data_IF_397588957295
#
_entry.id   IF_397588957295
#
_cell.length_a   1.000
_cell.length_b   1.000
_cell.length_c   1.000
_cell.angle_alpha   90.00
_cell.angle_beta   90.00
_cell.angle_gamma   90.00
#
_symmetry.space_group_name_H-M   'P 1'
#
loop_
_entity.id
_entity.type
_entity.pdbx_description
1 polymer ?
#
# COMPACT_ATOMS: atom_id res chain seq x y z
N UNK A 1 -19.50 -17.10 -23.59
CA UNK A 1 -20.53 -16.20 -24.87
C UNK A 1 -21.85 -16.87 -24.35
N UNK A 2 -22.82 -16.19 -23.66
CA UNK A 2 -24.48 -16.75 -24.13
C UNK A 2 -24.71 -15.84 -25.13
N UNK A 3 -26.03 -16.02 -25.77
CA UNK A 3 -26.26 -15.15 -27.07
C UNK A 3 -27.68 -15.82 -27.14
N UNK A 4 -28.64 -14.65 -27.24
CA UNK A 4 -30.36 -14.54 -26.88
C UNK A 4 -31.02 -13.67 -27.59
N UNK A 5 -31.93 -13.66 -27.29
CA UNK A 5 -32.77 -12.56 -28.16
C UNK A 5 -32.66 -11.21 -26.90
N UNK A 6 -33.07 -10.04 -27.93
CA UNK A 6 -32.77 -8.61 -26.75
C UNK A 6 -33.11 -8.22 -26.17
N UNK A 7 -33.14 -8.33 -24.95
CA UNK A 7 -34.14 -8.10 -23.66
C UNK A 7 -34.99 -6.33 -23.90
N UNK A 8 -34.08 -5.21 -24.73
CA UNK A 8 -34.52 -4.09 -24.77
C UNK A 8 -36.09 -4.15 -25.51
N UNK A 9 -36.70 -3.28 -24.53
CA UNK A 9 -38.23 -3.41 -24.61
C UNK A 9 -38.83 -2.44 -25.79
N UNK A 10 -37.79 -1.73 -26.82
CA UNK A 10 -38.00 -1.31 -28.21
C UNK A 10 -37.15 -2.35 -28.97
N UNK A 11 -36.85 -2.90 -29.11
CA UNK A 11 -36.02 -3.96 -30.23
C UNK A 11 -36.52 -5.09 -30.15
N UNK A 12 -37.89 -5.05 -31.06
CA UNK A 12 -38.13 -6.22 -31.82
C UNK A 12 -37.20 -7.52 -32.62
N UNK A 13 -36.60 -8.23 -31.89
CA UNK A 13 -35.57 -8.77 -32.19
C UNK A 13 -35.62 -10.76 -32.80
N UNK A 14 -36.14 -10.64 -33.74
CA UNK A 14 -36.78 -11.84 -34.55
C UNK A 14 -35.31 -12.56 -34.27
N UNK A 15 -34.06 -12.66 -34.84
CA UNK A 15 -33.07 -13.69 -34.44
C UNK A 15 -31.77 -13.21 -33.24
N UNK A 16 -31.73 -14.24 -32.74
CA UNK A 16 -30.65 -13.64 -31.79
C UNK A 16 -29.52 -12.64 -31.86
N UNK A 17 -29.73 -11.58 -31.14
CA UNK A 17 -28.54 -10.62 -31.30
C UNK A 17 -28.06 -10.15 -30.15
N UNK A 18 -28.53 -10.36 -29.01
CA UNK A 18 -27.81 -10.06 -27.93
C UNK A 18 -26.68 -11.11 -27.62
N UNK A 19 -25.69 -10.29 -27.07
CA UNK A 19 -24.82 -11.30 -26.56
C UNK A 19 -24.38 -10.95 -25.24
N UNK A 20 -23.49 -12.01 -23.88
CA UNK A 20 -23.06 -11.44 -22.71
C UNK A 20 -21.57 -12.03 -23.44
N UNK A 21 -20.92 -11.86 -22.87
CA UNK A 21 -18.84 -11.98 -22.41
C UNK A 21 -19.06 -12.28 -20.71
N UNK A 22 -18.78 -13.45 -20.72
CA UNK A 22 -18.88 -13.47 -19.14
C UNK A 22 -17.44 -13.63 -18.97
N UNK A 23 -16.43 -13.81 -19.33
CA UNK A 23 -15.23 -13.61 -19.37
C UNK A 23 -14.72 -12.31 -19.40
N UNK A 24 -15.58 -11.12 -20.33
CA UNK A 24 -14.72 -9.65 -19.66
C UNK A 24 -16.02 -8.82 -19.82
N UNK A 25 -17.09 -9.57 -18.86
CA UNK A 25 -18.08 -9.08 -18.33
C UNK A 25 -19.10 -7.91 -19.06
N UNK A 26 -18.96 -8.12 -20.32
CA UNK A 26 -19.16 -7.31 -21.22
C UNK A 26 -20.57 -7.84 -21.76
N UNK A 27 -21.22 -6.66 -22.49
CA UNK A 27 -22.69 -7.58 -23.37
C UNK A 27 -22.99 -6.52 -24.28
N UNK A 28 -23.78 -7.25 -25.54
CA UNK A 28 -23.46 -6.04 -26.47
C UNK A 28 -25.07 -6.68 -27.58
N UNK A 29 -26.06 -5.64 -28.22
CA UNK A 29 -26.93 -5.70 -29.09
C UNK A 29 -26.26 -5.34 -29.98
N UNK A 30 -26.38 -6.72 -31.48
CA UNK A 30 -25.91 -6.32 -32.52
C UNK A 30 -26.91 -5.88 -33.08
N UNK A 31 -28.41 -5.94 -33.17
CA UNK A 31 -29.45 -5.26 -33.65
C UNK A 31 -29.95 -3.63 -33.60
N UNK A 32 -29.60 -3.47 -32.43
CA UNK A 32 -29.55 -2.17 -31.37
C UNK A 32 -28.36 -1.47 -31.67
N UNK A 33 -26.86 -1.83 -32.14
CA UNK A 33 -26.35 -1.23 -32.94
C UNK A 33 -26.83 -0.46 -34.24
N UNK A 34 -27.15 -1.02 -34.91
CA UNK A 34 -27.74 -1.01 -36.26
C UNK A 34 -28.31 0.86 -36.11
N UNK A 35 -28.65 0.73 -35.52
CA UNK A 35 -29.78 2.23 -35.52
C UNK A 35 -28.75 3.47 -35.52
N UNK A 36 -28.52 4.15 -36.53
CA UNK A 36 -27.55 5.48 -36.81
C UNK A 36 -27.78 6.31 -36.20
N UNK A 37 -29.06 6.36 -35.07
CA UNK A 37 -29.22 7.92 -34.61
C UNK A 37 -28.86 8.03 -32.68
N UNK A 38 -28.43 6.88 -32.49
CA UNK A 38 -28.14 6.33 -31.02
C UNK A 38 -26.45 6.91 -30.92
N UNK A 39 -25.45 7.22 -32.26
CA UNK A 39 -24.47 7.11 -31.89
C UNK A 39 -23.16 8.16 -31.25
N UNK A 40 -24.55 8.90 -30.47
CA UNK A 40 -23.90 9.88 -29.77
C UNK A 40 -24.14 9.80 -28.45
N UNK A 41 -24.69 8.42 -27.79
CA UNK A 41 -24.65 7.60 -25.93
C UNK A 41 -23.59 6.42 -26.54
N UNK A 42 -22.57 7.27 -26.48
CA UNK A 42 -21.83 5.71 -26.58
C UNK A 42 -21.73 4.92 -25.24
N UNK A 43 -21.47 3.95 -25.58
CA UNK A 43 -20.85 2.27 -24.60
C UNK A 43 -22.04 1.54 -24.62
N UNK A 44 -22.42 1.04 -25.65
CA UNK A 44 -23.43 -0.52 -25.96
C UNK A 44 -22.26 -1.41 -25.54
N UNK A 45 -22.30 -2.26 -24.59
CA UNK A 45 -21.38 -3.41 -24.28
C UNK A 45 -20.26 -3.14 -23.10
N UNK A 46 -20.72 -2.13 -22.21
CA UNK A 46 -19.81 -1.96 -20.79
C UNK A 46 -20.42 -2.81 -19.62
N UNK A 47 -20.34 -2.37 -18.40
CA UNK A 47 -20.63 -3.60 -17.31
C UNK A 47 -22.39 -3.70 -16.96
N UNK A 48 -22.31 -4.52 -16.30
CA UNK A 48 -23.63 -4.57 -15.75
C UNK A 48 -25.00 -3.44 -15.36
N UNK A 49 -24.01 -2.66 -15.12
CA UNK A 49 -24.77 -1.16 -14.29
C UNK A 49 -25.10 -0.63 -16.07
N UNK A 50 -24.30 -0.27 -16.73
CA UNK A 50 -25.14 0.32 -17.80
C UNK A 50 -25.68 -0.63 -18.96
N UNK A 51 -25.54 -2.10 -18.57
CA UNK A 51 -27.05 -2.90 -18.98
C UNK A 51 -27.98 -2.47 -18.15
N UNK A 52 -28.42 -1.95 -17.12
CA UNK A 52 -29.37 -1.89 -16.21
C UNK A 52 -29.99 -0.30 -16.48
N UNK A 53 -29.18 0.54 -16.64
CA UNK A 53 -29.40 1.94 -17.65
C UNK A 53 -30.04 1.55 -19.43
N UNK A 54 -29.48 1.04 -19.75
CA UNK A 54 -29.89 1.14 -20.92
C UNK A 54 -30.71 0.32 -21.38
N UNK A 55 -31.45 -1.02 -20.33
CA UNK A 55 -32.68 -1.64 -20.42
C UNK A 55 -33.91 -0.84 -20.14
N UNK A 56 -33.45 0.56 -18.95
CA UNK A 56 -34.45 0.93 -18.62
C UNK A 56 -34.77 2.49 -19.00
N UNK A 57 -34.05 2.50 -20.32
CA UNK A 57 -33.77 3.67 -21.56
C UNK A 57 -33.23 4.86 -20.96
N UNK A 58 -32.06 4.76 -19.77
CA UNK A 58 -31.69 6.19 -19.01
C UNK A 58 -33.17 6.46 -18.22
N UNK A 59 -34.18 5.96 -17.74
CA UNK A 59 -34.92 6.88 -16.58
C UNK A 59 -34.45 5.90 -15.03
N UNK A 60 -33.48 4.79 -15.27
CA UNK A 60 -33.09 4.62 -13.91
C UNK A 60 -31.27 5.66 -13.89
N UNK A 61 -31.31 6.30 -13.19
CA UNK A 61 -29.93 6.66 -12.65
C UNK A 61 -28.64 5.64 -12.28
N UNK A 62 -27.82 5.74 -12.70
CA UNK A 62 -26.35 5.07 -12.30
C UNK A 62 -26.56 4.34 -10.47
N UNK A 63 -26.97 5.40 -10.09
CA UNK A 63 -27.22 4.85 -8.58
C UNK A 63 -28.54 4.11 -8.24
N UNK A 64 -29.29 4.05 -8.98
CA UNK A 64 -30.70 3.10 -9.17
C UNK A 64 -30.37 1.81 -9.66
N UNK A 65 -29.35 1.53 -10.37
CA UNK A 65 -28.92 0.91 -11.50
C UNK A 65 -28.59 0.01 -10.22
N UNK A 66 -27.64 0.59 -9.56
CA UNK A 66 -26.51 -0.27 -8.42
C UNK A 66 -26.98 -0.99 -7.26
N UNK A 67 -28.27 0.15 -7.03
CA UNK A 67 -28.90 -0.53 -5.96
C UNK A 67 -29.96 -1.41 -6.25
N UNK A 68 -30.27 -1.56 -7.56
CA UNK A 68 -31.36 -3.07 -8.28
C UNK A 68 -30.89 -4.26 -8.29
N UNK A 69 -29.23 -3.66 -8.60
CA UNK A 69 -27.93 -4.98 -8.85
C UNK A 69 -27.96 -5.64 -7.92
N UNK A 70 -27.23 -4.69 -6.67
CA UNK A 70 -27.20 -5.02 -4.96
C UNK A 70 -28.18 -5.68 -4.53
N UNK A 71 -29.59 -5.06 -4.61
CA UNK A 71 -30.59 -5.80 -4.51
C UNK A 71 -31.22 -7.48 -4.86
N UNK A 72 -30.37 -7.86 -6.07
CA UNK A 72 -30.94 -8.99 -6.89
C UNK A 72 -29.42 -10.02 -5.99
N UNK A 73 -28.36 -9.66 -5.56
CA UNK A 73 -27.76 -10.49 -5.22
C UNK A 73 -27.64 -10.37 -3.57
N UNK A 74 -28.23 -9.98 -2.80
CA UNK A 74 -28.77 -9.90 -2.06
C UNK A 74 -27.42 -8.80 -0.60
N UNK A 75 -26.80 -8.02 -1.50
CA UNK A 75 -26.15 -6.97 -1.62
C UNK A 75 -26.53 -5.94 -0.62
N UNK A 76 -26.21 -5.68 0.52
CA UNK A 76 -26.87 -4.80 1.38
C UNK A 76 -26.31 -3.67 1.04
N UNK A 77 -26.37 -2.62 0.32
CA UNK A 77 -26.29 -1.42 -0.18
C UNK A 77 -26.53 -0.37 1.54
N UNK A 78 -25.38 0.07 1.94
CA UNK A 78 -25.91 1.40 3.20
C UNK A 78 -27.14 2.52 2.23
N UNK A 79 -28.04 2.57 3.28
CA UNK A 79 -29.38 3.42 2.43
C UNK A 79 -29.27 4.70 2.41
N UNK A 80 -27.52 5.51 2.64
CA UNK A 80 -27.27 7.11 2.21
C UNK A 80 -25.66 6.72 2.07
N UNK A 81 -25.96 6.07 0.43
CA UNK A 81 -24.54 6.95 -0.24
C UNK A 81 -24.74 8.30 -0.51
N UNK A 82 -23.99 9.01 0.27
CA UNK A 82 -23.72 10.82 0.04
C UNK A 82 -23.40 11.21 -1.15
N UNK A 83 -24.73 10.94 -2.42
CA UNK A 83 -24.12 11.27 -3.70
C UNK A 83 -23.57 12.82 -3.85
N UNK A 84 -24.34 13.42 -3.44
CA UNK A 84 -23.65 14.71 -3.04
C UNK A 84 -21.74 14.95 -2.88
N UNK A 85 -21.76 13.95 -1.92
CA UNK A 85 -20.15 14.17 -1.27
C UNK A 85 -19.12 13.03 -2.14
N UNK A 86 -19.70 12.28 -3.03
CA UNK A 86 -19.18 11.86 -4.11
C UNK A 86 -18.87 12.47 -4.73
N UNK A 87 -19.49 13.51 -5.54
CA UNK A 87 -20.11 14.28 -6.55
C UNK A 87 -18.82 15.51 -6.56
N UNK A 88 -18.71 16.02 -5.17
CA UNK A 88 -17.31 16.92 -5.02
C UNK A 88 -17.12 16.33 -5.01
N UNK A 89 -16.02 15.35 -4.17
CA UNK A 89 -14.84 14.37 -4.49
C UNK A 89 -14.21 14.45 -6.01
N UNK A 90 -15.79 14.07 -6.67
CA UNK A 90 -15.19 13.44 -8.05
C UNK A 90 -14.31 15.10 -8.79
N UNK A 91 -15.96 15.62 -8.74
CA UNK A 91 -15.30 17.43 -9.24
C UNK A 91 -13.94 17.76 -9.04
N UNK A 92 -14.05 17.65 -8.06
CA UNK A 92 -12.30 18.24 -7.43
C UNK A 92 -11.01 17.22 -7.82
N UNK A 93 -11.40 15.97 -7.74
CA UNK A 93 -10.37 15.23 -8.85
C UNK A 93 -10.27 15.62 -10.17
N UNK A 94 -11.11 15.86 -10.59
CA UNK A 94 -11.11 16.50 -12.15
C UNK A 94 -10.87 17.97 -12.55
N UNK A 95 -11.18 18.56 -11.37
CA UNK A 95 -9.96 20.22 -10.90
C UNK A 95 -8.80 20.15 -10.86
N UNK A 96 -8.30 19.37 -10.05
CA UNK A 96 -6.84 18.57 -9.82
C UNK A 96 -6.21 18.09 -10.90
N UNK A 97 -6.94 17.45 -11.91
CA UNK A 97 -6.42 16.69 -13.03
C UNK A 97 -5.90 17.55 -13.93
N UNK A 98 -6.86 18.79 -14.47
CA UNK A 98 -6.33 19.90 -14.80
C UNK A 98 -5.75 20.76 -13.89
N UNK A 99 -5.30 20.54 -13.24
CA UNK A 99 -3.98 21.83 -12.01
C UNK A 99 -2.93 20.86 -12.26
N UNK A 100 -2.41 20.12 -13.22
CA UNK A 100 -1.46 19.44 -13.01
C UNK A 100 -0.53 20.22 -14.07
N UNK A 101 0.73 20.44 -13.83
CA UNK A 101 1.69 21.08 -14.27
C UNK A 101 3.31 20.50 -14.62
N UNK A 102 4.16 20.75 -15.34
CA UNK A 102 5.25 20.13 -15.75
C UNK A 102 5.98 20.86 -14.62
N UNK A 103 6.08 21.12 -13.67
CA UNK A 103 6.88 21.12 -12.09
C UNK A 103 6.08 19.69 -11.28
N UNK A 104 4.80 19.85 -11.60
CA UNK A 104 4.48 18.57 -10.78
C UNK A 104 4.41 17.53 -11.23
N UNK A 105 4.84 16.86 -12.77
CA UNK A 105 5.10 16.01 -13.23
C UNK A 105 6.77 16.07 -12.66
N UNK A 106 7.30 16.60 -13.03
CA UNK A 106 8.98 16.52 -12.75
C UNK A 106 9.10 16.32 -11.89
N UNK A 107 8.16 16.45 -10.72
CA UNK A 107 8.77 16.29 -8.84
C UNK A 107 8.31 14.52 -8.98
N UNK A 108 6.85 14.03 -9.72
CA UNK A 108 6.76 12.65 -9.95
C UNK A 108 7.74 11.83 -10.63
N UNK A 109 8.54 12.04 -11.53
CA UNK A 109 9.21 11.55 -12.38
C UNK A 109 10.72 11.24 -11.61
N UNK A 110 11.17 12.11 -10.66
CA UNK A 110 11.92 12.57 -10.08
C UNK A 110 11.90 11.17 -8.88
N UNK A 111 10.43 11.27 -8.15
CA UNK A 111 9.95 10.40 -7.93
C UNK A 111 9.98 8.68 -8.25
N UNK A 112 10.38 8.71 -9.48
CA UNK A 112 10.74 7.24 -10.07
C UNK A 112 9.46 7.17 -10.95
N UNK A 113 8.49 7.61 -10.88
CA UNK A 113 6.83 7.31 -11.74
C UNK A 113 6.88 7.87 -12.98
N UNK A 114 6.01 6.84 -13.34
CA UNK A 114 5.84 7.00 -15.55
C UNK A 114 4.36 7.30 -15.51
N UNK A 115 3.74 8.02 -16.51
CA UNK A 115 2.83 8.74 -17.28
C UNK A 115 1.71 7.71 -16.76
N UNK A 116 2.38 5.90 -17.13
CA UNK A 116 0.55 4.88 -16.86
C UNK A 116 0.72 5.00 -15.67
N UNK A 117 1.57 4.90 -14.83
CA UNK A 117 1.60 4.83 -13.33
C UNK A 117 0.70 6.05 -12.88
N UNK A 118 1.25 7.50 -13.27
CA UNK A 118 0.28 8.35 -12.73
C UNK A 118 -1.18 8.48 -13.13
N UNK A 119 -1.49 8.32 -14.52
CA UNK A 119 -2.90 8.04 -15.19
C UNK A 119 -3.61 6.98 -14.18
N UNK A 120 -3.21 5.85 -14.24
CA UNK A 120 -3.61 4.26 -13.50
C UNK A 120 -4.16 4.90 -12.16
N UNK A 121 -3.08 5.78 -11.10
CA UNK A 121 -3.41 5.78 -9.59
C UNK A 121 -4.27 7.13 -9.40
N UNK A 122 -4.92 7.74 -10.88
CA UNK A 122 -5.54 9.12 -11.11
C UNK A 122 -4.51 9.98 -10.25
N UNK A 123 -3.49 9.85 -9.92
CA UNK A 123 -2.32 10.83 -9.20
C UNK A 123 -2.55 12.59 -9.98
N UNK A 124 -2.56 13.71 -9.12
CA UNK A 124 -3.14 14.73 -9.37
C UNK A 124 -2.67 16.43 -8.77
N UNK A 125 -2.85 16.89 -9.25
CA UNK A 125 -1.81 18.15 -8.15
C UNK A 125 -3.04 18.83 -7.91
N UNK A 126 -2.79 19.43 -6.65
CA UNK A 126 -3.44 20.94 -6.39
C UNK A 126 -2.17 22.14 -5.97
N UNK A 127 -3.12 23.03 -6.87
CA UNK A 127 -2.18 24.33 -7.61
C UNK A 127 -2.33 25.32 -6.30
N UNK A 128 -3.22 25.26 -5.62
CA UNK A 128 -3.39 26.11 -4.69
C UNK A 128 -2.47 25.42 -3.42
N UNK A 129 -2.64 24.61 -2.98
CA UNK A 129 -1.92 23.88 -1.73
C UNK A 129 -0.57 23.32 -2.24
N UNK A 130 0.50 23.38 -3.37
CA UNK A 130 1.46 23.19 -3.89
C UNK A 130 1.56 22.19 -3.31
N UNK A 131 0.67 20.90 -3.60
CA UNK A 131 0.40 19.58 -3.06
C UNK A 131 0.08 18.12 -4.49
N UNK A 132 0.87 17.64 -4.14
CA UNK A 132 0.53 16.02 -5.02
C UNK A 132 -0.65 15.35 -4.36
N UNK A 133 -1.48 15.04 -4.91
CA UNK A 133 -2.73 14.60 -4.61
C UNK A 133 -2.84 13.16 -4.88
N UNK A 134 -3.41 11.90 -4.23
CA UNK A 134 -3.51 10.83 -4.27
C UNK A 134 -5.19 11.01 -4.16
N UNK A 135 -6.03 10.49 -5.06
CA UNK A 135 -7.46 10.04 -4.84
C UNK A 135 -7.70 9.27 -3.66
N UNK A 136 -7.75 8.81 -3.02
CA UNK A 136 -8.46 7.84 -2.08
C UNK A 136 -9.87 7.07 -2.35
N UNK A 137 -9.98 5.69 -2.80
CA UNK A 137 -10.92 4.65 -3.25
C UNK A 137 -11.61 4.18 -2.65
N UNK A 138 -12.85 3.90 -2.87
CA UNK A 138 -13.70 2.93 -2.31
C UNK A 138 -13.61 1.42 -3.48
N UNK A 139 -13.95 0.51 -2.72
CA UNK A 139 -14.28 -0.55 -3.26
C UNK A 139 -15.03 -0.79 -4.59
N UNK A 140 -15.90 0.30 -4.95
CA UNK A 140 -16.85 0.50 -6.09
C UNK A 140 -16.16 1.65 -7.03
N UNK A 141 -14.75 1.77 -6.20
CA UNK A 141 -14.35 2.92 -7.55
C UNK A 141 -14.51 4.77 -7.35
N UNK A 142 -15.44 4.84 -6.51
CA UNK A 142 -15.42 6.21 -5.86
C UNK A 142 -14.69 7.06 -5.20
N UNK A 143 -13.92 8.41 -5.54
CA UNK A 143 -13.23 9.10 -4.78
C UNK A 143 -13.87 9.35 -3.77
N UNK A 144 -13.87 8.85 -2.18
CA UNK A 144 -13.74 9.19 -0.75
C UNK A 144 -13.47 10.46 0.02
N UNK A 145 -11.52 10.45 -0.72
CA UNK A 145 -11.01 11.58 0.39
C UNK A 145 -9.45 11.53 -0.68
N UNK A 146 -8.60 12.16 -0.22
CA UNK A 146 -7.14 12.78 -0.73
C UNK A 146 -6.15 12.51 0.60
N UNK A 147 -5.22 11.76 -0.06
CA UNK A 147 -4.40 12.05 0.49
C UNK A 147 -2.83 13.36 -0.28
N UNK A 148 -2.51 14.25 0.93
CA UNK A 148 -1.94 15.00 -0.33
C UNK A 148 -0.31 15.22 0.37
N UNK A 149 0.36 15.61 -0.61
CA UNK A 149 1.69 15.64 -0.36
C UNK A 149 2.24 17.03 -1.13
N UNK A 150 2.63 17.80 -0.14
CA UNK A 150 3.99 18.96 0.04
C UNK A 150 4.75 18.42 -1.00
N UNK A 151 4.84 19.62 -2.38
CA UNK A 151 5.96 19.29 -3.01
C UNK A 151 6.96 20.33 -3.34
N UNK A 152 7.01 21.70 -2.12
CA UNK A 152 7.89 22.50 -2.41
C UNK A 152 8.46 22.20 -0.54
N UNK A 153 10.20 22.37 -1.16
CA UNK A 153 10.58 22.15 0.30
C UNK A 153 10.74 23.52 1.15
N UNK A 154 9.95 24.60 0.75
CA UNK A 154 10.62 26.25 1.27
C UNK A 154 9.48 26.36 2.26
N UNK A 155 8.76 25.98 2.92
CA UNK A 155 7.48 26.12 3.90
C UNK A 155 8.52 26.07 5.70
N UNK A 156 9.11 27.04 6.10
CA UNK A 156 9.73 26.96 7.49
C UNK A 156 8.32 27.43 8.39
N UNK A 157 7.78 26.62 8.59
CA UNK A 157 6.59 26.34 9.93
C UNK A 157 5.38 25.74 9.17
N UNK A 158 4.60 25.48 10.06
CA UNK A 158 3.11 24.90 9.92
C UNK A 158 2.83 23.99 9.02
N UNK A 159 3.61 23.60 7.73
CA UNK A 159 3.32 23.00 6.87
C UNK A 159 3.77 21.72 6.72
N UNK A 160 2.71 20.47 6.96
CA UNK A 160 2.89 18.85 7.36
C UNK A 160 3.06 18.82 5.65
N UNK A 161 4.33 17.51 6.03
CA UNK A 161 4.58 16.95 4.27
C UNK A 161 3.14 16.39 4.11
N UNK A 162 2.84 15.75 4.97
CA UNK A 162 0.61 14.86 3.99
C UNK A 162 0.00 15.82 5.34
N UNK A 163 -0.88 15.65 4.14
CA UNK A 163 -2.47 16.12 4.94
C UNK A 163 -3.47 15.47 4.40
N UNK A 164 -4.83 14.86 4.82
CA UNK A 164 -5.52 13.90 4.27
C UNK A 164 -6.40 14.73 4.56
N UNK A 165 -7.67 14.04 4.01
CA UNK A 165 -9.28 14.76 4.23
C UNK A 165 -10.06 14.66 5.55
N UNK A 166 -10.70 15.20 5.88
CA UNK A 166 -11.35 15.04 7.16
C UNK A 166 -12.01 13.86 7.42
N UNK A 167 -12.36 13.17 8.15
CA UNK A 167 -13.02 11.99 8.43
C UNK A 167 -14.24 12.77 7.67
N UNK A 168 -15.47 11.66 7.37
CA UNK A 168 -16.93 11.81 6.68
C UNK A 168 -17.46 11.00 6.66
N UNK A 169 -18.67 10.94 6.23
CA UNK A 169 -19.56 9.78 6.42
C UNK A 169 -19.58 8.48 5.20
N UNK A 170 -17.98 9.02 4.26
CA UNK A 170 -17.52 8.37 3.05
C UNK A 170 -16.46 7.87 3.70
N UNK A 171 -15.45 8.58 4.25
CA UNK A 171 -14.64 8.29 4.58
C UNK A 171 -13.61 8.44 6.27
N UNK A 172 -13.37 7.63 6.64
CA UNK A 172 -12.64 7.56 7.58
C UNK A 172 -11.23 6.87 7.71
N UNK A 173 -9.95 7.43 7.85
CA UNK A 173 -8.80 7.63 7.76
C UNK A 173 -8.65 6.13 8.93
N UNK A 174 -9.05 5.91 9.90
CA UNK A 174 -8.94 4.75 10.70
C UNK A 174 -9.17 3.60 10.25
N UNK A 175 -9.86 3.58 9.01
CA UNK A 175 -10.95 2.47 8.23
C UNK A 175 -10.50 2.53 7.10
N UNK A 176 -9.36 2.98 6.14
CA UNK A 176 -8.93 3.14 5.11
C UNK A 176 -7.51 2.52 4.79
N UNK A 177 -7.32 1.86 4.06
CA UNK A 177 -6.06 1.38 3.06
C UNK A 177 -5.80 1.77 1.82
N UNK A 178 -4.79 2.69 1.32
CA UNK A 178 -4.24 2.75 0.07
C UNK A 178 -3.57 1.98 -0.42
N UNK A 179 -4.32 1.60 -1.65
CA UNK A 179 -3.67 0.28 -2.62
C UNK A 179 -4.77 -0.80 -2.60
N UNK A 180 -5.93 -0.93 -1.50
CA UNK A 180 -6.59 -1.70 -1.23
C UNK A 180 -7.49 -2.63 -2.85
N UNK A 181 -7.71 -1.73 -3.40
CA UNK A 181 -8.47 -1.00 -4.91
C UNK A 181 -7.79 -2.20 -6.20
N UNK A 182 -6.39 -2.31 -5.70
CA UNK A 182 -5.84 -3.75 -6.40
C UNK A 182 -5.20 -4.90 -6.52
N UNK A 183 -5.95 -5.02 -4.86
CA UNK A 183 -5.48 -6.53 -4.58
C UNK A 183 -5.65 -7.44 -5.37
N UNK A 184 -5.00 -8.02 -5.77
CA UNK A 184 -5.22 -9.37 -6.36
C UNK A 184 -5.66 -10.69 -5.17
N UNK A 185 -6.64 -11.27 -5.64
CA UNK A 185 -7.12 -12.28 -4.34
C UNK A 185 -6.38 -13.19 -4.55
N UNK A 186 -5.76 -13.81 -5.92
CA UNK A 186 -5.52 -14.93 -5.71
C UNK A 186 -4.08 -15.31 -4.97
N UNK A 187 -3.36 -13.95 -4.64
CA UNK A 187 -2.00 -14.10 -3.97
C UNK A 187 -2.38 -14.32 -2.26
N UNK A 188 -1.56 -15.33 -1.79
CA UNK A 188 -2.00 -15.36 -0.17
C UNK A 188 -1.00 -14.65 0.63
N UNK A 189 -0.88 -13.31 0.14
CA UNK A 189 -0.09 -12.74 1.23
C UNK A 189 -0.56 -10.91 0.82
N UNK A 190 -0.48 -10.22 1.61
CA UNK A 190 -0.28 -8.64 1.67
C UNK A 190 0.81 -8.54 2.16
N UNK A 191 1.79 -6.88 1.58
CA UNK A 191 2.75 -6.44 2.25
C UNK A 191 2.09 -5.12 2.49
N UNK A 192 2.09 -4.71 3.31
CA UNK A 192 2.02 -3.61 4.46
C UNK A 192 2.87 -2.65 4.75
N UNK A 193 3.01 -1.63 4.00
CA UNK A 193 3.91 -0.10 3.76
C UNK A 193 3.52 0.96 4.72
N UNK A 194 4.37 1.80 5.21
CA UNK A 194 4.17 3.43 5.59
C UNK A 194 3.32 4.35 5.14
N UNK A 195 3.66 4.63 3.45
CA UNK A 195 3.24 5.40 2.84
C UNK A 195 2.80 5.11 1.44
N UNK A 196 2.35 6.00 0.78
CA UNK A 196 1.94 5.82 -0.58
C UNK A 196 2.91 5.33 -1.58
N UNK A 197 4.36 6.07 -1.89
CA UNK A 197 4.88 6.02 -2.71
C UNK A 197 5.64 4.46 -2.81
N UNK A 198 5.71 3.84 -1.07
CA UNK A 198 5.90 2.47 -1.01
C UNK A 198 4.89 1.30 -0.93
N UNK A 199 3.47 1.81 -1.64
CA UNK A 199 2.76 1.66 -2.39
C UNK A 199 2.51 1.46 -3.91
N UNK A 200 2.65 2.57 -4.47
CA UNK A 200 2.25 2.92 -5.99
C UNK A 200 4.05 2.05 -6.67
N UNK A 201 5.16 2.74 -5.96
CA UNK A 201 6.65 1.76 -7.17
C UNK A 201 6.69 0.78 -7.22
N UNK A 202 6.29 -0.37 -6.08
CA UNK A 202 6.52 -1.71 -6.15
C UNK A 202 5.42 -1.99 -6.62
N UNK A 203 4.37 -1.88 -7.07
CA UNK A 203 3.02 -2.28 -7.93
C UNK A 203 3.77 -1.82 -8.99
N UNK A 204 4.11 -0.64 -9.49
CA UNK A 204 4.20 -0.43 -10.28
C UNK A 204 5.45 -0.99 -11.81
N UNK A 205 6.55 -2.18 -10.44
CA UNK A 205 7.49 -3.12 -10.78
C UNK A 205 6.89 -4.17 -10.53
N UNK A 206 5.55 -4.60 -10.52
CA UNK A 206 4.67 -6.05 -10.49
C UNK A 206 4.50 -6.15 -8.96
N UNK A 207 4.47 -5.69 -8.24
CA UNK A 207 4.68 -6.41 -6.77
C UNK A 207 3.36 -6.19 -6.57
N UNK A 208 2.92 -7.55 -5.82
CA UNK A 208 1.31 -7.67 -5.96
C UNK A 208 0.69 -7.03 -4.43
N UNK A 209 -0.63 -7.00 -4.00
CA UNK A 209 -0.78 -6.98 -2.36
C UNK A 209 -0.21 -5.73 -1.62
N UNK A 210 0.03 -4.96 -1.92
CA UNK A 210 0.98 -3.88 -1.57
C UNK A 210 -0.27 -2.29 -1.29
N UNK A 211 0.26 -2.66 0.15
CA UNK A 211 -1.10 -1.55 0.78
C UNK A 211 -0.40 -0.44 2.10
N UNK A 212 -1.37 0.49 2.28
CA UNK A 212 -0.78 1.34 3.36
C UNK A 212 -1.71 2.32 4.42
N UNK A 213 -1.42 2.11 5.55
CA UNK A 213 -2.66 2.37 6.99
C UNK A 213 -2.79 3.85 6.53
N UNK A 214 -1.61 4.65 5.62
CA UNK A 214 -2.31 6.10 6.12
C UNK A 214 -1.65 6.17 7.00
N UNK A 215 -1.24 5.54 8.03
CA UNK A 215 -1.00 6.43 9.90
C UNK A 215 0.35 5.42 10.03
N UNK A 216 0.50 6.03 11.53
CA UNK A 216 1.80 5.07 11.98
C UNK A 216 1.29 3.76 12.74
N UNK A 217 0.02 3.56 13.47
CA UNK A 217 -0.67 2.34 13.75
C UNK A 217 -1.82 2.29 13.43
N UNK A 218 -2.14 0.98 13.40
CA UNK A 218 -3.51 -0.22 13.16
C UNK A 218 -4.60 0.66 13.69
N UNK A 219 -6.13 0.73 13.42
CA UNK A 219 -7.30 0.45 14.03
C UNK A 219 -7.66 -0.57 14.36
N UNK A 220 -8.07 -1.13 14.83
CA UNK A 220 -9.07 -2.04 15.41
C UNK A 220 -10.00 -2.64 14.32
N UNK A 221 -10.94 -1.53 13.44
CA UNK A 221 -11.04 -1.82 12.10
C UNK A 221 -10.23 -2.42 10.90
N UNK A 222 -9.01 -2.00 11.42
CA UNK A 222 -7.76 -2.32 10.10
C UNK A 222 -7.35 -3.74 10.13
N UNK A 223 -7.15 -4.28 11.95
CA UNK A 223 -6.97 -5.33 12.06
C UNK A 223 -7.78 -6.70 11.35
N UNK A 224 -9.30 -5.64 11.80
CA UNK A 224 -10.39 -6.69 11.48
C UNK A 224 -10.43 -7.06 10.19
N UNK A 225 -9.84 -6.50 9.21
CA UNK A 225 -10.31 -6.46 7.79
C UNK A 225 -9.15 -7.38 7.35
N UNK A 226 -7.51 -6.82 7.91
CA UNK A 226 -6.59 -7.88 8.01
C UNK A 226 -7.28 -9.07 7.86
N UNK A 227 -7.53 -9.65 9.42
CA UNK A 227 -7.94 -10.77 9.64
C UNK A 227 -9.20 -11.13 8.64
N UNK A 228 -10.57 -10.71 8.22
CA UNK A 228 -10.93 -11.45 7.38
C UNK A 228 -10.19 -11.82 6.12
N UNK A 229 -9.23 -10.85 5.56
CA UNK A 229 -8.47 -11.23 4.03
C UNK A 229 -7.97 -12.39 4.39
N UNK A 230 -7.25 -12.92 5.61
CA UNK A 230 -6.89 -14.77 5.87
C UNK A 230 -5.73 -14.58 4.89
N UNK A 231 -5.28 -13.93 4.87
CA UNK A 231 -3.57 -14.11 3.88
C UNK A 231 -2.34 -13.07 5.24
N UNK A 232 -1.28 -14.22 4.97
CA UNK A 232 0.07 -13.78 5.36
C UNK A 232 0.22 -11.95 5.28
N UNK A 233 0.51 -11.43 6.54
CA UNK A 233 0.66 -9.80 6.30
C UNK A 233 2.33 -9.77 6.41
N UNK A 234 3.16 -9.26 5.87
CA UNK A 234 4.00 -8.76 5.19
C UNK A 234 4.21 -7.22 5.76
N UNK A 235 4.90 -7.11 6.67
CA UNK A 235 5.23 -5.60 7.19
C UNK A 235 6.21 -5.30 6.57
N UNK A 236 6.36 -4.00 5.49
CA UNK A 236 7.91 -3.23 5.10
C UNK A 236 7.82 -1.66 5.55
N UNK A 237 8.30 -1.58 7.35
CA UNK A 237 8.58 -0.02 7.26
C UNK A 237 9.83 0.39 7.29
N UNK A 238 10.13 1.76 7.15
CA UNK A 238 11.03 2.57 7.12
C UNK A 238 11.89 1.96 8.02
N UNK A 239 13.07 1.84 7.63
CA UNK A 239 14.41 1.52 8.67
C UNK A 239 14.74 2.85 9.45
N UNK A 240 13.84 3.23 9.76
CA UNK A 240 14.43 4.42 10.81
C UNK A 240 14.13 4.49 12.17
N UNK A 241 14.24 5.30 13.10
CA UNK A 241 13.73 5.17 14.32
C UNK A 241 12.15 5.30 14.55
N UNK A 242 11.55 5.97 14.02
CA UNK A 242 10.06 5.96 13.81
C UNK A 242 9.32 4.79 13.27
N UNK A 243 10.25 4.35 11.66
CA UNK A 243 9.21 3.10 11.37
C UNK A 243 9.90 1.82 12.37
N UNK A 244 10.56 2.00 12.71
CA UNK A 244 11.27 0.36 13.38
C UNK A 244 9.89 0.17 14.93
N UNK A 245 10.08 1.86 15.69
CA UNK A 245 9.15 2.02 16.84
C UNK A 245 7.41 1.18 16.48
N UNK A 246 7.46 1.72 15.16
CA UNK A 246 5.97 1.09 14.73
C UNK A 246 5.68 0.16 14.33
N UNK A 247 6.58 -0.93 13.78
CA UNK A 247 6.71 -2.29 13.85
C UNK A 247 6.53 -2.83 14.78
N UNK A 248 7.79 -2.44 15.76
CA UNK A 248 7.59 -3.13 17.09
C UNK A 248 6.46 -3.36 17.87
N UNK A 249 5.36 -2.28 17.44
CA UNK A 249 4.20 -2.23 17.99
C UNK A 249 2.57 -2.59 17.00
N UNK A 250 3.20 -2.80 15.41
CA UNK A 250 1.99 -3.27 14.80
C UNK A 250 2.59 -5.14 14.89
N UNK A 251 3.83 -5.50 14.81
CA UNK A 251 3.82 -7.00 14.85
C UNK A 251 3.50 -8.16 15.88
N UNK A 252 3.32 -7.01 17.28
CA UNK A 252 2.31 -8.36 18.45
C UNK A 252 0.44 -7.78 18.55
N UNK A 253 0.70 -6.75 17.58
CA UNK A 253 -0.73 -6.62 17.22
C UNK A 253 -1.33 -7.36 16.36
N UNK A 254 -0.73 -7.82 15.30
CA UNK A 254 -1.06 -8.58 14.39
C UNK A 254 -1.21 -10.15 14.97
N UNK A 255 -0.17 -10.62 15.79
CA UNK A 255 0.36 -11.76 16.27
C UNK A 255 -0.95 -12.04 17.47
N UNK A 256 -1.33 -10.86 18.02
CA UNK A 256 -2.57 -10.92 19.28
C UNK A 256 -4.08 -11.29 18.64
N UNK A 257 -4.07 -10.94 16.87
CA UNK A 257 -5.32 -11.23 16.06
C UNK A 257 -4.80 -12.03 15.30
N UNK A 258 -4.12 -13.23 15.64
CA UNK A 258 -4.22 -14.27 14.85
C UNK A 258 -4.01 -14.34 13.20
N UNK A 259 -3.20 -12.93 12.84
CA UNK A 259 -3.23 -12.60 11.73
C UNK A 259 -1.44 -13.31 11.80
N UNK A 260 -1.37 -14.22 10.73
CA UNK A 260 -0.05 -14.36 9.95
C UNK A 260 0.76 -13.38 9.69
N UNK A 261 1.94 -12.93 10.56
CA UNK A 261 2.57 -12.16 9.59
C UNK A 261 4.19 -12.27 10.34
N UNK A 262 4.74 -11.75 8.94
CA UNK A 262 6.35 -11.65 8.90
C UNK A 262 6.70 -9.73 8.91
N UNK A 263 7.98 -9.74 8.96
CA UNK A 263 8.58 -8.41 9.04
C UNK A 263 9.27 -8.90 7.82
N UNK A 264 9.90 -7.50 6.94
CA UNK A 264 11.26 -7.07 6.26
C UNK A 264 12.32 -6.03 7.28
N UNK A 265 13.14 -6.04 7.14
CA UNK A 265 13.92 -5.00 8.08
C UNK A 265 14.68 -4.38 6.58
N UNK A 266 14.57 -3.28 6.26
CA UNK A 266 14.69 -2.37 4.71
C UNK A 266 16.67 -2.76 5.79
N UNK A 267 17.79 -1.89 4.79
CA UNK A 267 19.15 -1.02 5.11
C UNK A 267 18.35 -0.22 5.77
N UNK A 268 19.31 0.34 6.46
CA UNK A 268 19.63 1.40 7.49
C UNK A 268 18.77 2.59 6.62
N UNK A 269 18.15 3.52 6.98
CA UNK A 269 17.96 4.64 6.64
C UNK A 269 17.28 4.86 5.02
N UNK A 270 16.76 4.00 4.84
CA UNK A 270 16.01 3.63 3.20
C UNK A 270 14.64 3.15 3.45
N UNK A 271 13.89 3.56 2.59
CA UNK A 271 12.22 3.31 2.83
C UNK A 271 12.24 2.15 1.26
N UNK A 272 10.81 1.87 1.18
CA UNK A 272 10.95 0.36 0.26
C UNK A 272 11.08 1.33 -0.93
N UNK A 273 10.21 2.36 -1.01
CA UNK A 273 10.14 2.82 -2.52
C UNK A 273 12.00 2.97 -3.32
N UNK A 274 12.80 3.33 -2.12
CA UNK A 274 14.18 3.69 -3.05
C UNK A 274 14.73 2.22 -3.08
N UNK A 275 14.67 1.06 -2.44
CA UNK A 275 14.90 -0.10 -2.79
C UNK A 275 13.83 -0.71 -4.08
N UNK A 276 12.81 -0.43 -4.51
CA UNK A 276 12.19 -0.46 -5.06
C UNK A 276 12.65 0.34 -6.63
N UNK A 277 13.37 1.03 -6.29
CA UNK A 277 13.92 2.10 -7.93
C UNK A 277 15.35 1.32 -8.21
N UNK A 278 15.66 0.47 -7.15
CA UNK A 278 17.66 0.07 -7.30
C UNK A 278 17.16 -1.05 -7.68
N UNK A 279 16.45 -2.40 -7.25
CA UNK A 279 15.86 -3.79 -7.90
C UNK A 279 14.78 -4.12 -8.91
N UNK A 280 14.30 -3.00 -8.96
CA UNK A 280 12.64 -3.07 -10.09
C UNK A 280 11.97 -3.82 -9.79
N UNK A 281 12.19 -4.84 -10.66
CA UNK A 281 10.83 -6.15 -11.16
C UNK A 281 11.40 -7.54 -10.05
N UNK A 282 12.24 -7.15 -9.53
CA UNK A 282 12.86 -8.06 -8.24
C UNK A 282 12.28 -7.77 -7.11
N UNK A 283 11.56 -6.62 -6.80
CA UNK A 283 11.03 -6.22 -5.40
C UNK A 283 10.19 -7.47 -4.82
N UNK A 284 9.29 -8.31 -5.63
CA UNK A 284 8.39 -8.74 -4.83
C UNK A 284 8.88 -10.11 -4.47
N UNK A 285 9.77 -10.50 -4.84
CA UNK A 285 10.95 -11.77 -5.33
C UNK A 285 11.64 -11.40 -3.81
N UNK A 286 12.10 -10.44 -3.76
CA UNK A 286 13.02 -9.79 -2.49
C UNK A 286 12.66 -9.19 -1.40
N UNK A 287 10.95 -9.10 -1.49
CA UNK A 287 10.32 -9.08 -0.43
C UNK A 287 9.85 -10.07 0.45
N UNK A 288 9.65 -11.25 -0.63
CA UNK A 288 9.47 -12.51 -0.07
C UNK A 288 10.41 -13.10 0.95
N UNK A 289 11.47 -13.45 -0.03
CA UNK A 289 12.88 -14.18 0.00
C UNK A 289 13.38 -13.79 1.40
N UNK A 290 13.07 -12.80 1.89
CA UNK A 290 14.05 -11.87 2.81
C UNK A 290 13.00 -11.58 4.14
N UNK A 291 11.74 -11.61 3.93
CA UNK A 291 10.62 -11.93 5.15
C UNK A 291 10.59 -12.36 6.05
N UNK A 292 11.03 -12.21 7.25
CA UNK A 292 11.39 -13.54 8.08
C UNK A 292 10.22 -12.99 9.58
N UNK A 293 9.90 -13.84 10.94
CA UNK A 293 9.10 -14.35 11.66
C UNK A 293 9.58 -13.26 12.89
N UNK A 294 8.81 -12.08 13.04
CA UNK A 294 8.49 -11.69 14.37
C UNK A 294 9.54 -12.42 15.49
N UNK A 295 9.78 -13.53 15.52
CA UNK A 295 10.12 -14.17 16.90
C UNK A 295 11.55 -14.30 16.46
N UNK A 296 12.20 -14.56 15.29
CA UNK A 296 13.17 -14.76 14.89
C UNK A 296 14.13 -13.20 14.56
N UNK A 297 13.47 -11.84 14.30
CA UNK A 297 13.93 -10.89 14.69
C UNK A 297 14.22 -10.57 15.71
N UNK A 298 13.85 -10.70 16.56
CA UNK A 298 13.84 -10.40 18.45
C UNK A 298 14.73 -11.15 18.64
N UNK A 299 15.26 -12.65 17.89
CA UNK A 299 16.55 -13.28 18.87
C UNK A 299 17.52 -12.95 18.07
N UNK A 300 17.53 -12.51 16.65
CA UNK A 300 18.54 -11.97 15.86
C UNK A 300 19.07 -10.24 16.45
N UNK A 301 18.16 -9.68 17.01
CA UNK A 301 18.72 -8.52 17.30
C UNK A 301 19.02 -8.30 18.98
N UNK A 302 18.44 -9.82 20.06
CA UNK A 302 19.13 -9.96 21.44
C UNK A 302 20.25 -10.73 21.17
N UNK A 303 21.16 -10.94 20.00
CA UNK A 303 22.42 -11.62 19.86
C UNK A 303 23.25 -10.38 19.51
N UNK A 304 22.75 -9.72 19.10
CA UNK A 304 23.69 -8.58 17.97
C UNK A 304 24.01 -7.27 19.49
N UNK A 305 22.50 -7.07 20.34
CA UNK A 305 22.97 -6.58 21.74
C UNK A 305 23.56 -7.28 22.40
N UNK A 306 23.90 -8.35 22.26
CA UNK A 306 24.74 -9.31 23.19
C UNK A 306 26.04 -9.07 22.81
N UNK A 307 25.82 -9.22 21.83
CA UNK A 307 27.74 -8.95 20.84
C UNK A 307 28.06 -7.89 21.16
N UNK A 308 27.65 -6.58 20.36
CA UNK A 308 27.61 -5.36 21.36
C UNK A 308 28.40 -4.85 22.65
N UNK A 309 26.96 -5.51 23.61
CA UNK A 309 27.47 -5.21 25.17
C UNK A 309 28.99 -6.23 25.38
N UNK A 310 28.74 -7.31 24.69
CA UNK A 310 31.03 -8.04 24.88
C UNK A 310 31.53 -7.55 24.14
N UNK A 311 31.26 -6.28 23.27
CA UNK A 311 32.67 -6.12 22.36
C UNK A 311 32.74 -4.20 23.30
N UNK A 312 31.90 -4.12 23.95
CA UNK A 312 32.17 -2.81 24.91
C UNK A 312 32.50 -2.99 26.24
N UNK A 313 32.32 -3.80 26.70
CA UNK A 313 33.09 -4.82 27.42
C UNK A 313 34.51 -5.24 27.46
N UNK A 314 34.59 -5.43 26.64
CA UNK A 314 35.84 -6.05 26.14
C UNK A 314 36.83 -4.70 26.08
N UNK A 315 36.39 -3.93 25.20
CA UNK A 315 36.73 -2.50 25.34
C UNK A 315 37.03 -1.82 26.41
N UNK A 316 36.54 -1.86 27.63
CA UNK A 316 36.61 -1.56 28.49
C UNK A 316 37.63 -2.04 29.23
N UNK A 317 37.81 -3.40 29.47
CA UNK A 317 38.65 -4.13 30.32
C UNK A 317 40.05 -4.06 29.60
N UNK A 318 39.78 -4.18 28.35
CA UNK A 318 40.79 -3.84 27.31
C UNK A 318 41.95 -2.86 27.98
N UNK A 319 41.28 -0.93 27.65
CA UNK A 319 41.93 -0.18 28.21
C UNK A 319 42.65 -0.16 30.10
N UNK A 320 41.60 -0.63 30.39
CA UNK A 320 41.85 -0.83 32.34
C UNK A 320 43.18 -2.03 32.44
N UNK A 321 43.50 -2.88 31.56
CA UNK A 321 44.39 -4.02 31.78
C UNK A 321 46.03 -3.16 30.91
N UNK A 322 45.49 -2.33 30.07
CA UNK A 322 46.62 -1.26 29.23
C UNK A 322 46.86 -0.49 30.60
N UNK A 323 46.69 -0.13 31.56
CA UNK A 323 46.69 0.90 32.25
C UNK A 323 47.65 -0.06 33.22
N UNK A 324 47.31 -1.41 33.98
CA UNK A 324 48.07 -1.80 34.63
C UNK A 324 49.17 -2.80 33.87
N UNK A 325 49.16 -2.66 33.03
CA UNK A 325 50.19 -2.92 32.26
C UNK A 325 51.48 -2.42 31.95
N UNK A 326 51.31 -0.64 32.18
CA UNK A 326 52.10 0.56 32.43
C UNK A 326 52.55 0.55 33.74
N UNK A 327 52.25 -0.15 35.10
CA UNK A 327 51.93 -0.08 35.96
C UNK A 327 53.06 -1.23 37.00
N UNK A 328 52.94 -2.62 36.04
CA UNK A 328 53.65 -3.37 37.00
C UNK A 328 55.15 -3.94 35.53
N UNK A 329 55.82 -4.39 36.32
CA UNK A 329 57.29 -4.78 36.47
C UNK A 329 56.76 -5.38 34.48
N UNK A 330 58.13 -5.63 34.03
CA UNK A 330 58.13 -6.30 32.69
C UNK A 330 58.19 -8.05 32.45
N UNK A 331 58.49 -8.26 33.96
CA UNK A 331 58.59 -9.80 34.41
C UNK A 331 57.17 -10.30 34.22
N UNK A 332 55.99 -9.58 34.77
CA UNK A 332 54.42 -9.69 34.68
C UNK A 332 53.68 -9.61 33.61
N UNK A 333 54.25 -8.56 32.61
CA UNK A 333 53.46 -8.27 31.31
C UNK A 333 53.15 -9.52 30.61
N UNK A 334 53.41 -10.49 30.38
CA UNK A 334 53.29 -11.12 29.68
C UNK A 334 52.46 -12.48 30.48
N UNK A 335 52.48 -12.61 31.63
CA UNK A 335 51.62 -13.35 32.68
C UNK A 335 49.96 -12.93 32.43
N UNK A 336 50.10 -11.10 32.67
CA UNK A 336 48.84 -10.42 32.48
C UNK A 336 48.33 -10.62 31.23
N UNK A 337 48.92 -10.71 29.79
CA UNK A 337 48.78 -11.03 28.33
C UNK A 337 47.76 -12.00 28.48
N UNK A 338 48.53 -13.13 28.58
CA UNK A 338 48.40 -14.48 28.80
C UNK A 338 46.44 -14.39 29.27
N UNK A 339 46.79 -13.91 30.50
CA UNK A 339 45.35 -14.42 31.37
C UNK A 339 44.66 -13.63 30.47
N UNK A 340 44.54 -12.29 30.04
CA UNK A 340 43.93 -11.72 29.08
C UNK A 340 43.16 -12.54 28.40
N UNK A 341 44.51 -13.07 27.70
CA UNK A 341 43.85 -14.02 26.17
C UNK A 341 43.49 -14.83 26.50
N UNK A 342 43.35 -15.55 27.96
CA UNK A 342 42.72 -16.90 27.94
C UNK A 342 41.05 -16.58 28.28
N UNK A 343 40.79 -15.55 29.05
CA UNK A 343 39.64 -14.80 29.66
C UNK A 343 39.01 -15.06 28.05
N UNK A 344 39.47 -14.23 27.08
CA UNK A 344 39.05 -13.53 25.62
C UNK A 344 38.77 -15.13 24.71
N UNK A 345 39.44 -15.81 24.47
CA UNK A 345 39.34 -17.00 24.38
C UNK A 345 38.61 -18.14 24.11
N UNK A 346 37.89 -17.96 25.68
CA UNK A 346 36.45 -18.51 26.23
C UNK A 346 35.21 -18.27 25.65
N UNK A 347 35.73 -16.89 25.40
CA UNK A 347 34.00 -15.97 24.61
C UNK A 347 34.37 -15.69 23.59
N UNK A 348 35.03 -15.63 22.81
CA UNK A 348 35.21 -15.35 21.66
C UNK A 348 34.93 -16.16 20.04
N UNK A 349 34.86 -17.72 20.76
CA UNK A 349 34.61 -19.06 19.45
C UNK A 349 33.31 -18.61 18.90
N UNK A 350 32.42 -17.72 19.18
CA UNK A 350 30.70 -17.46 19.08
C UNK A 350 31.11 -16.57 17.99
N UNK A 351 32.19 -15.43 18.18
CA UNK A 351 32.02 -14.44 16.60
C UNK A 351 32.77 -14.63 15.65
N UNK A 352 33.57 -15.83 14.89
CA UNK A 352 34.13 -16.10 14.10
C UNK A 352 33.46 -16.98 12.68
N UNK A 353 32.64 -17.79 13.84
CA UNK A 353 32.17 -18.86 13.16
C UNK A 353 30.25 -18.68 12.52
N UNK A 354 30.19 -17.87 12.86
CA UNK A 354 28.66 -17.00 11.92
C UNK A 354 28.75 -16.06 11.17
#
# INVERSE_FOLDING_TARGET
LYVGHCPHPKHNDSDASFCVNTQTQTWTCYGCHSDKKNKQQGNYGSDAIAFIEWLNEGKMSWIEAVKFLANKIGLAIPNDVNSKQYKTNYNLTQKYIKDMTWESYEYLYDRGLDDETIEKWTICYDKYDDRIVFPLFDSYGNVVGFNKRLVTKQTKGLNRKYIHSSDSEIFKKSQYFYGMQYLDKTKDYIILTEGVFDVILPQMYGASNVICALGTTLSEYQINVLAKLNKEVIVVYDNDDKGMKTMKKVMPLLEQNNISAKLLVLPKGQDLAEITLDIKYDIERYILDNAVTYGYYQIQNSINDFNKDLYNLYYKYSVIFDNVKSSVPDSEKDTIQLFIDNCFKKGVPLLNDM
#
